data_IF_225482775377
#
_entry.id   IF_225482775377
#
_cell.length_a   1.000
_cell.length_b   1.000
_cell.length_c   1.000
_cell.angle_alpha   90.00
_cell.angle_beta   90.00
_cell.angle_gamma   90.00
#
_symmetry.space_group_name_H-M   'P 1'
#
loop_
_entity.id
_entity.type
_entity.pdbx_description
1 polymer ?
#
# COMPACT_ATOMS: atom_id res chain seq x y z
N UNK A 1 24.26 -10.03 -6.55
CA UNK A 1 22.44 -9.87 -6.02
C UNK A 1 22.68 -11.52 -4.90
N UNK A 2 21.62 -10.37 -3.88
CA UNK A 2 21.76 -12.06 -2.82
C UNK A 2 20.56 -13.01 -2.84
N UNK A 3 21.44 -13.67 -2.43
CA UNK A 3 20.44 -15.25 -2.57
C UNK A 3 19.42 -15.18 -2.11
N UNK A 4 18.66 -14.39 -1.03
CA UNK A 4 17.64 -13.63 -0.73
C UNK A 4 16.49 -13.47 -1.88
N UNK A 5 17.11 -12.94 -2.71
CA UNK A 5 16.40 -12.36 -3.69
C UNK A 5 15.47 -13.73 -4.91
N UNK A 6 16.42 -14.74 -5.04
CA UNK A 6 16.50 -15.84 -5.84
C UNK A 6 15.24 -16.93 -4.89
N UNK A 7 15.53 -17.39 -3.18
CA UNK A 7 14.72 -17.26 -2.78
C UNK A 7 12.64 -16.86 -2.50
N UNK A 8 13.08 -15.64 -2.68
CA UNK A 8 11.11 -15.17 -3.17
C UNK A 8 10.90 -15.22 -4.43
N UNK A 9 11.84 -15.75 -5.45
CA UNK A 9 11.71 -15.44 -6.68
C UNK A 9 10.89 -17.19 -7.09
N UNK A 10 11.30 -18.25 -6.25
CA UNK A 10 11.35 -19.56 -6.27
C UNK A 10 10.19 -19.99 -5.12
N UNK A 11 9.25 -18.84 -4.84
CA UNK A 11 7.91 -19.56 -4.17
C UNK A 11 6.63 -19.66 -4.91
N UNK A 12 6.48 -21.32 -5.05
CA UNK A 12 5.76 -21.77 -6.05
C UNK A 12 4.44 -20.93 -5.57
N UNK A 13 3.96 -20.63 -6.57
CA UNK A 13 2.35 -19.54 -6.77
C UNK A 13 1.56 -20.60 -6.63
N UNK A 14 0.92 -20.92 -5.50
CA UNK A 14 -0.35 -22.36 -5.86
C UNK A 14 -1.24 -21.85 -6.97
N UNK A 15 -1.61 -23.40 -7.66
CA UNK A 15 -2.69 -23.21 -8.30
C UNK A 15 -4.56 -22.94 -8.09
N UNK A 16 -5.09 -22.55 -8.21
CA UNK A 16 -6.76 -22.78 -8.13
C UNK A 16 -7.35 -23.13 -9.43
N UNK A 17 -8.32 -23.90 -9.34
CA UNK A 17 -9.42 -24.86 -10.14
C UNK A 17 -10.45 -24.67 -9.88
N UNK A 18 -10.87 -23.81 -10.67
CA UNK A 18 -12.84 -23.59 -10.74
C UNK A 18 -13.27 -24.15 -11.68
N UNK A 19 -14.07 -24.94 -11.34
CA UNK A 19 -15.30 -25.41 -12.46
C UNK A 19 -16.05 -24.43 -12.89
N UNK A 20 -16.43 -24.41 -13.71
CA UNK A 20 -17.81 -23.60 -14.73
C UNK A 20 -18.30 -24.13 -15.49
N UNK A 21 -19.80 -23.67 -15.24
CA UNK A 21 -20.26 -24.20 -16.75
C UNK A 21 -20.03 -24.46 -18.24
N UNK A 22 -18.16 -23.85 -18.50
CA UNK A 22 -17.77 -24.24 -19.78
C UNK A 22 -16.39 -25.22 -19.72
N UNK A 23 -16.29 -25.53 -18.39
CA UNK A 23 -15.16 -26.48 -17.87
C UNK A 23 -14.52 -25.71 -17.29
N UNK A 24 -13.31 -26.60 -16.84
CA UNK A 24 -12.06 -26.63 -15.57
C UNK A 24 -11.66 -25.05 -16.11
N UNK A 25 -11.03 -23.86 -15.20
CA UNK A 25 -10.01 -23.21 -15.68
C UNK A 25 -9.22 -23.04 -14.34
N UNK A 26 -7.74 -23.00 -14.95
CA UNK A 26 -6.83 -22.98 -13.86
C UNK A 26 -6.81 -21.49 -13.79
N UNK A 27 -6.02 -20.71 -12.50
CA UNK A 27 -5.54 -19.82 -12.08
C UNK A 27 -4.56 -20.05 -11.00
N UNK A 28 -3.37 -18.82 -11.20
CA UNK A 28 -2.92 -18.64 -9.85
C UNK A 28 -3.49 -17.74 -8.81
N UNK A 29 -3.08 -18.40 -7.58
CA UNK A 29 -4.05 -17.19 -6.21
C UNK A 29 -4.02 -16.21 -6.63
N UNK A 30 -2.93 -15.20 -6.99
CA UNK A 30 -3.15 -13.66 -6.92
C UNK A 30 -4.22 -13.42 -8.09
N UNK A 31 -4.00 -14.40 -9.67
CA UNK A 31 -4.93 -14.05 -10.52
C UNK A 31 -6.77 -14.04 -10.43
N UNK A 32 -6.45 -15.37 -9.12
CA UNK A 32 -7.95 -15.57 -8.58
C UNK A 32 -8.53 -14.15 -7.81
N UNK A 33 -7.61 -13.96 -6.51
CA UNK A 33 -7.50 -12.81 -5.97
C UNK A 33 -8.46 -11.59 -6.46
N UNK A 34 -7.37 -11.55 -7.69
CA UNK A 34 -7.83 -9.93 -8.76
C UNK A 34 -9.61 -9.91 -9.18
N UNK A 35 -9.78 -11.44 -9.15
CA UNK A 35 -11.31 -11.70 -10.08
C UNK A 35 -12.06 -10.77 -8.84
N UNK A 36 -11.56 -11.28 -7.53
CA UNK A 36 -12.66 -10.53 -6.06
C UNK A 36 -12.02 -8.81 -5.92
N UNK A 37 -11.52 -8.78 -7.11
CA UNK A 37 -10.85 -7.20 -6.60
C UNK A 37 -10.03 -6.72 -5.74
N UNK A 38 -9.25 -7.57 -5.26
CA UNK A 38 -8.35 -7.78 -4.24
C UNK A 38 -6.86 -7.59 -5.11
N UNK A 39 -5.93 -6.50 -4.82
CA UNK A 39 -4.79 -6.74 -5.15
C UNK A 39 -3.79 -6.50 -3.52
N UNK A 40 -2.30 -6.90 -3.87
CA UNK A 40 -1.69 -7.16 -3.03
C UNK A 40 -0.40 -6.55 -3.22
N UNK A 41 0.73 -6.16 -2.51
CA UNK A 41 1.40 -4.76 -2.24
C UNK A 41 2.48 -5.58 -1.10
N UNK A 42 3.35 -6.68 -1.31
CA UNK A 42 4.12 -7.28 -1.21
C UNK A 42 5.82 -6.90 -1.00
N UNK A 43 6.49 -6.98 -0.30
CA UNK A 43 7.95 -6.41 0.10
C UNK A 43 8.08 -4.90 -0.78
N UNK A 44 9.67 -5.01 -1.12
CA UNK A 44 9.95 -3.91 -1.79
C UNK A 44 9.46 -3.39 -2.77
N UNK A 45 8.83 -1.72 -2.49
CA UNK A 45 8.78 -0.72 -4.11
C UNK A 45 9.27 -0.48 -4.98
N UNK A 46 9.20 -1.02 -6.17
CA UNK A 46 9.82 -0.71 -7.40
C UNK A 46 9.57 -0.73 -8.59
N UNK A 47 10.19 -0.17 -9.84
CA UNK A 47 9.27 -0.11 -11.30
C UNK A 47 8.80 -0.94 -11.26
N UNK A 48 8.98 -2.15 -11.63
CA UNK A 48 8.73 -3.25 -11.82
C UNK A 48 7.02 -3.17 -11.42
N UNK A 49 7.20 -3.63 -9.79
CA UNK A 49 6.16 -3.92 -9.13
C UNK A 49 5.04 -2.47 -9.16
N UNK A 50 5.60 -1.39 -9.21
CA UNK A 50 4.74 -0.03 -9.21
C UNK A 50 3.68 -0.25 -10.65
N UNK A 51 4.52 -0.62 -11.88
CA UNK A 51 4.08 -0.72 -12.98
C UNK A 51 2.66 -2.04 -12.91
N UNK A 52 3.31 -2.78 -12.15
CA UNK A 52 2.18 -3.85 -12.02
C UNK A 52 0.82 -3.65 -11.64
N UNK A 53 1.29 -2.98 -10.06
CA UNK A 53 0.09 -2.56 -9.50
C UNK A 53 -0.98 -1.59 -10.13
N UNK A 54 -0.32 -0.37 -10.86
CA UNK A 54 -0.91 0.41 -11.61
C UNK A 54 -1.80 -0.37 -12.79
N UNK A 55 -1.25 -1.24 -13.43
CA UNK A 55 -1.80 -2.08 -14.19
C UNK A 55 -3.25 -2.76 -14.02
N UNK A 56 -2.93 -3.49 -12.80
CA UNK A 56 -4.03 -4.05 -12.20
C UNK A 56 -5.65 -3.25 -11.53
N UNK A 57 -4.64 -1.87 -10.99
CA UNK A 57 -5.78 -1.06 -10.45
C UNK A 57 -6.66 -0.13 -11.67
N UNK A 58 -5.71 0.18 -12.77
CA UNK A 58 -6.65 0.22 -14.01
C UNK A 58 -7.42 -0.44 -14.93
N UNK A 59 -7.24 -1.77 -14.52
CA UNK A 59 -8.04 -3.22 -15.13
C UNK A 59 -9.39 -3.21 -14.32
N UNK A 60 -9.18 -3.08 -13.11
CA UNK A 60 -10.22 -2.94 -12.28
C UNK A 60 -10.95 -2.25 -12.34
N UNK A 61 -10.41 -0.77 -12.60
CA UNK A 61 -11.37 0.45 -12.74
C UNK A 61 -12.39 0.26 -14.02
N UNK A 62 -11.62 -0.10 -15.31
CA UNK A 62 -12.15 -0.55 -16.72
C UNK A 62 -13.35 -1.52 -16.70
N UNK A 63 -13.23 -2.45 -15.58
CA UNK A 63 -13.86 -3.95 -15.57
C UNK A 63 -15.43 -2.93 -14.64
N UNK A 64 -15.05 -2.71 -13.28
CA UNK A 64 -16.00 -2.54 -12.96
C UNK A 64 -15.80 -0.53 -12.31
N UNK A 65 -16.11 0.69 -12.51
CA UNK A 65 -15.38 1.64 -11.58
C UNK A 65 -16.23 1.87 -10.78
N UNK A 66 -17.64 1.36 -9.65
CA UNK A 66 -18.16 1.73 -8.99
C UNK A 66 -18.37 1.06 -7.90
N UNK A 67 -17.08 -0.42 -8.26
CA UNK A 67 -16.96 -1.51 -6.78
C UNK A 67 -15.40 -0.81 -6.36
N UNK A 68 -15.44 -1.09 -5.03
CA UNK A 68 -14.32 -0.92 -4.09
C UNK A 68 -13.35 -2.17 -4.63
N UNK A 69 -11.88 -2.11 -4.86
CA UNK A 69 -10.88 -2.23 -5.06
C UNK A 69 -10.03 -2.42 -3.43
N UNK A 70 -9.97 -3.66 -3.03
CA UNK A 70 -9.50 -3.99 -1.65
C UNK A 70 -7.66 -3.89 -1.91
N UNK A 71 -6.84 -2.91 -1.02
CA UNK A 71 -5.41 -3.38 -1.55
C UNK A 71 -4.64 -3.42 -0.29
N UNK A 72 -4.17 -4.33 -0.59
CA UNK A 72 -3.77 -5.44 1.22
C UNK A 72 -1.72 -5.17 0.87
N UNK A 73 -1.67 -4.11 1.97
CA UNK A 73 -0.09 -3.79 1.95
C UNK A 73 0.87 -4.78 2.95
N UNK A 74 1.83 -5.46 2.41
CA UNK A 74 2.69 -5.52 3.64
C UNK A 74 3.90 -5.46 2.79
N UNK A 75 4.40 -3.92 3.02
CA UNK A 75 6.12 -3.78 2.47
C UNK A 75 6.43 -2.54 3.50
N UNK A 76 7.82 -2.44 3.17
CA UNK A 76 8.52 -1.55 3.88
C UNK A 76 8.90 -0.58 3.22
N UNK A 77 7.99 -0.14 1.81
CA UNK A 77 8.30 0.38 1.37
C UNK A 77 9.17 0.37 0.33
N UNK A 78 10.35 1.56 -0.44
CA UNK A 78 10.81 1.66 -1.44
C UNK A 78 11.00 2.86 -2.32
N UNK A 79 11.07 3.29 -3.63
CA UNK A 79 11.65 3.77 -4.31
C UNK A 79 10.48 5.17 -4.75
N UNK A 80 10.75 6.10 -4.10
CA UNK A 80 9.84 7.32 -3.83
C UNK A 80 8.79 7.72 -5.10
N UNK A 81 9.73 7.44 -6.49
CA UNK A 81 8.64 7.51 -7.68
C UNK A 81 7.90 7.00 -8.25
N UNK A 82 8.54 5.38 -7.63
CA UNK A 82 7.71 4.46 -8.00
C UNK A 82 6.59 4.20 -7.49
N UNK A 83 6.51 4.15 -5.87
CA UNK A 83 5.09 4.67 -5.29
C UNK A 83 4.67 6.05 -5.22
N UNK A 84 5.25 6.98 -5.58
CA UNK A 84 4.09 7.74 -6.90
C UNK A 84 3.37 7.70 -7.46
N UNK A 85 3.80 6.79 -8.69
CA UNK A 85 3.44 6.32 -9.71
C UNK A 85 1.51 5.43 -9.22
N UNK A 86 1.94 4.30 -8.10
CA UNK A 86 0.97 4.07 -7.70
C UNK A 86 -0.52 5.07 -6.59
N UNK A 87 0.50 5.66 -5.76
CA UNK A 87 -0.64 6.83 -5.28
C UNK A 87 -1.50 7.65 -6.34
N UNK A 88 -0.46 8.56 -7.67
CA UNK A 88 -1.11 8.64 -8.36
C UNK A 88 -2.51 7.72 -8.89
N UNK A 89 -1.50 6.92 -9.48
CA UNK A 89 -3.46 5.84 -10.12
C UNK A 89 -4.10 5.88 -9.32
N UNK A 90 -3.80 5.75 -7.97
CA UNK A 90 -5.24 4.93 -6.86
C UNK A 90 -6.07 6.51 -6.63
N UNK A 91 -5.43 7.53 -6.53
CA UNK A 91 -6.21 8.98 -6.72
C UNK A 91 -6.76 9.32 -8.49
N UNK A 92 -6.35 8.73 -9.39
CA UNK A 92 -7.12 8.88 -10.71
C UNK A 92 -8.40 8.24 -10.94
N UNK A 93 -8.12 6.75 -10.62
CA UNK A 93 -9.13 5.97 -11.01
C UNK A 93 -10.35 6.55 -10.21
N UNK A 94 -11.68 6.09 -10.79
CA UNK A 94 -12.94 6.31 -10.21
C UNK A 94 -13.60 5.79 -8.62
N UNK A 95 -12.66 4.14 -9.37
CA UNK A 95 -13.25 2.71 -7.93
C UNK A 95 -12.44 3.46 -7.04
N UNK A 96 -13.44 2.96 -5.63
CA UNK A 96 -12.83 3.93 -4.53
C UNK A 96 -11.76 2.63 -3.95
N UNK A 97 -10.10 3.19 -3.59
CA UNK A 97 -9.62 1.83 -3.45
C UNK A 97 -9.34 1.82 -1.84
N UNK A 98 -10.11 0.39 -1.22
CA UNK A 98 -9.98 0.35 0.29
C UNK A 98 -8.45 -0.42 0.42
N UNK A 99 -7.72 0.09 1.69
CA UNK A 99 -5.95 -0.06 1.96
C UNK A 99 -6.04 -1.10 3.16
N UNK A 100 -5.57 -1.86 3.39
CA UNK A 100 -5.23 -2.55 4.23
C UNK A 100 -4.01 -2.76 4.63
N UNK A 101 -3.28 -2.64 5.76
CA UNK A 101 -2.18 -3.27 6.65
C UNK A 101 -2.31 -4.38 6.92
N UNK A 102 -1.24 -5.63 6.11
CA UNK A 102 -1.05 -6.90 6.75
C UNK A 102 0.13 -7.25 7.45
N UNK A 103 0.39 -7.36 8.49
CA UNK A 103 2.10 -7.33 8.54
C UNK A 103 2.79 -5.97 9.22
N UNK A 104 2.77 -5.65 7.82
CA UNK A 104 4.09 -3.80 7.89
C UNK A 104 3.50 -3.04 6.96
N UNK A 105 3.53 -1.97 6.99
CA UNK A 105 3.27 -0.75 6.05
C UNK A 105 4.19 0.16 6.51
N UNK A 106 5.59 0.07 5.99
CA UNK A 106 6.46 1.50 6.56
C UNK A 106 6.96 2.14 5.21
N UNK A 107 7.15 3.41 5.61
CA UNK A 107 8.12 4.45 4.29
C UNK A 107 7.08 4.71 3.52
N UNK A 108 7.36 4.46 1.94
CA UNK A 108 6.63 4.39 1.17
C UNK A 108 4.74 3.86 1.35
N UNK A 109 5.10 2.05 1.91
CA UNK A 109 4.09 1.36 2.39
C UNK A 109 3.00 2.39 3.04
N UNK A 110 3.23 2.87 4.15
CA UNK A 110 2.18 4.10 5.06
C UNK A 110 1.93 5.17 4.53
N UNK A 111 2.41 5.26 3.17
CA UNK A 111 2.14 6.56 2.29
C UNK A 111 0.44 6.02 1.38
N UNK A 112 1.18 4.65 1.24
CA UNK A 112 -0.25 4.00 0.26
C UNK A 112 -1.09 3.71 0.92
N UNK A 113 -0.59 3.36 2.25
CA UNK A 113 -2.07 2.88 3.26
C UNK A 113 -2.78 4.20 3.53
N UNK A 114 -2.53 5.45 3.79
CA UNK A 114 -2.57 6.59 4.07
C UNK A 114 -3.58 7.07 2.93
N UNK A 115 -3.28 6.50 1.91
CA UNK A 115 -3.86 7.24 0.35
C UNK A 115 -5.07 6.75 -0.02
N UNK A 116 -5.62 5.26 1.16
CA UNK A 116 -6.67 5.21 0.79
C UNK A 116 -7.73 5.73 0.90
N UNK A 117 -9.43 5.07 0.14
CA UNK A 117 -10.28 5.85 0.44
C UNK A 117 -11.04 5.96 1.93
N UNK A 118 -11.70 7.74 2.29
CA UNK A 118 -11.84 7.91 3.45
C UNK A 118 -12.74 7.16 3.90
N UNK A 119 -13.12 6.16 5.46
CA UNK A 119 -13.79 5.25 5.76
C UNK A 119 -13.18 4.17 5.22
N UNK A 120 -12.30 3.69 4.67
CA UNK A 120 -11.43 2.54 4.18
C UNK A 120 -10.55 2.08 4.39
N UNK A 121 -10.08 2.85 5.49
CA UNK A 121 -8.61 2.62 5.56
C UNK A 121 -8.39 1.93 6.69
N UNK A 122 -7.51 0.39 6.45
CA UNK A 122 -7.95 -0.50 7.43
C UNK A 122 -6.15 -0.79 8.07
N UNK A 123 -6.06 -1.58 9.13
CA UNK A 123 -5.57 -2.41 9.56
C UNK A 123 -5.16 -3.57 10.49
N UNK A 124 -4.78 -4.62 10.26
CA UNK A 124 -5.01 -6.03 11.37
C UNK A 124 -4.16 -5.77 12.74
N UNK A 125 -4.80 -6.14 13.65
CA UNK A 125 -4.23 -5.56 15.09
C UNK A 125 -2.75 -6.04 15.55
N UNK A 126 -2.58 -6.69 14.46
CA UNK A 126 -0.55 -7.22 15.26
C UNK A 126 0.60 -6.30 14.02
N UNK A 127 -0.19 -5.69 12.91
CA UNK A 127 0.56 -4.57 12.00
C UNK A 127 1.61 -3.98 12.47
N UNK A 128 2.86 -3.35 11.82
CA UNK A 128 3.16 -2.11 12.23
C UNK A 128 3.57 -1.45 10.87
N UNK A 129 2.90 -0.08 11.47
CA UNK A 129 3.02 0.92 10.91
C UNK A 129 4.92 1.76 10.96
N UNK A 130 5.14 2.77 9.44
CA UNK A 130 6.09 3.20 10.18
C UNK A 130 6.04 4.46 8.94
N UNK A 131 6.32 5.67 9.61
CA UNK A 131 6.88 6.72 8.92
C UNK A 131 7.96 7.52 8.43
N UNK A 132 8.24 8.16 7.87
CA UNK A 132 9.64 8.68 7.95
C UNK A 132 9.90 9.78 6.64
N UNK A 133 10.96 10.41 6.75
CA UNK A 133 10.76 11.62 6.03
C UNK A 133 11.79 10.58 4.47
N UNK A 134 11.78 10.75 3.30
CA UNK A 134 12.81 10.14 2.20
C UNK A 134 14.21 10.30 2.56
N UNK A 135 14.72 8.87 2.37
CA UNK A 135 16.24 9.23 2.48
C UNK A 135 16.92 9.16 0.97
N UNK A 136 17.77 10.03 0.68
CA UNK A 136 18.47 9.71 -0.17
C UNK A 136 19.58 10.56 -0.05
N UNK A 137 20.68 10.03 -1.25
CA UNK A 137 22.34 10.64 -0.79
C UNK A 137 22.40 10.62 -2.57
N UNK A 138 23.72 12.10 -2.63
CA UNK A 138 24.38 12.25 -4.29
C UNK A 138 26.14 12.17 -3.91
N UNK A 139 26.04 11.82 -5.19
CA UNK A 139 27.75 11.87 -5.19
C UNK A 139 27.66 12.20 -7.03
N UNK A 140 29.34 13.15 -7.05
CA UNK A 140 29.42 13.57 -8.29
C UNK A 140 30.05 15.51 -8.13
N UNK A 141 30.08 15.98 -8.80
CA UNK A 141 30.52 17.70 -8.49
C UNK A 141 29.63 18.16 -7.74
N UNK A 142 29.84 19.39 -6.95
CA UNK A 142 29.37 20.00 -6.19
C UNK A 142 27.96 20.28 -6.95
N UNK A 143 27.94 21.00 -8.43
CA UNK A 143 26.59 21.39 -8.82
C UNK A 143 25.58 20.34 -9.11
N UNK A 144 26.09 18.80 -8.97
CA UNK A 144 25.37 17.80 -8.88
C UNK A 144 24.78 17.96 -7.93
N UNK A 145 25.20 17.78 -6.85
CA UNK A 145 24.84 17.62 -5.45
C UNK A 145 23.88 17.81 -5.04
N UNK A 146 24.28 19.77 -5.59
CA UNK A 146 23.04 20.97 -5.13
C UNK A 146 21.86 20.45 -5.54
N UNK A 147 22.00 19.76 -7.28
CA UNK A 147 20.64 19.67 -8.37
C UNK A 147 20.13 18.62 -6.87
N UNK A 148 20.62 17.65 -6.96
CA UNK A 148 20.06 16.40 -6.25
C UNK A 148 19.34 16.47 -4.91
N UNK A 149 20.22 17.56 -3.92
CA UNK A 149 19.57 18.04 -2.54
C UNK A 149 18.43 18.64 -3.17
N UNK A 150 18.13 19.75 -3.69
CA UNK A 150 17.11 20.05 -4.19
C UNK A 150 15.67 19.33 -4.28
N UNK A 151 15.96 18.41 -5.07
CA UNK A 151 15.04 17.11 -5.51
C UNK A 151 15.04 16.60 -4.73
N UNK A 152 15.49 15.95 -3.75
CA UNK A 152 15.70 15.02 -2.52
C UNK A 152 13.92 16.25 -1.41
N UNK A 153 14.42 17.34 -1.56
CA UNK A 153 13.89 18.59 -0.30
C UNK A 153 12.52 18.95 -1.27
N UNK A 154 12.20 19.02 -2.71
CA UNK A 154 11.75 18.84 -3.23
C UNK A 154 9.67 17.55 -2.81
N UNK A 155 10.66 16.23 -3.27
CA UNK A 155 10.24 14.67 -2.76
C UNK A 155 9.58 15.21 -1.03
N UNK A 156 10.62 15.25 -0.50
CA UNK A 156 10.12 15.74 1.27
C UNK A 156 9.02 16.62 1.23
N UNK A 157 9.30 17.75 1.00
CA UNK A 157 7.99 18.65 0.45
C UNK A 157 6.57 18.07 0.25
N UNK A 158 6.72 17.54 -1.22
CA UNK A 158 5.39 16.67 -1.55
C UNK A 158 4.68 15.35 -0.76
N UNK A 159 5.60 14.51 -0.33
CA UNK A 159 5.45 13.84 0.50
C UNK A 159 4.57 14.37 2.11
N UNK A 160 5.08 15.32 2.59
CA UNK A 160 4.69 16.14 3.67
C UNK A 160 2.79 16.18 3.16
N UNK A 161 2.86 17.23 1.96
CA UNK A 161 1.57 17.22 1.68
C UNK A 161 0.64 16.50 1.63
N UNK A 162 0.99 15.41 1.18
CA UNK A 162 0.20 14.51 0.88
C UNK A 162 -0.28 13.66 2.20
N UNK A 163 0.57 13.31 3.57
CA UNK A 163 0.37 13.07 4.47
C UNK A 163 -0.64 13.99 5.21
N UNK A 164 -0.48 15.37 5.30
CA UNK A 164 -1.35 16.48 5.50
C UNK A 164 -2.81 15.93 5.07
N UNK A 165 -2.75 15.93 3.77
CA UNK A 165 -4.07 15.75 2.99
C UNK A 165 -4.56 14.49 3.62
N UNK A 166 -4.68 13.41 3.79
CA UNK A 166 -4.92 12.25 3.90
C UNK A 166 -4.60 11.68 5.84
N UNK A 167 -4.11 12.76 6.47
CA UNK A 167 -4.33 12.22 7.90
C UNK A 167 -5.24 13.09 8.23
N UNK A 168 -5.44 14.84 7.56
CA UNK A 168 -5.70 15.85 8.42
C UNK A 168 -4.94 16.59 9.60
N UNK A 169 -3.88 16.02 9.95
CA UNK A 169 -2.65 16.51 11.02
C UNK A 169 -2.25 17.68 10.07
N UNK A 170 -1.74 18.72 11.06
CA UNK A 170 -1.45 19.85 10.56
C UNK A 170 0.46 19.67 10.20
N UNK A 171 0.87 20.59 8.93
CA UNK A 171 1.99 20.48 8.53
C UNK A 171 3.31 20.15 9.63
N UNK A 172 3.66 21.19 10.32
CA UNK A 172 4.05 21.13 11.37
C UNK A 172 4.43 19.58 12.28
N UNK A 173 3.13 19.52 12.35
CA UNK A 173 2.87 17.75 13.41
C UNK A 173 3.41 16.65 11.91
N UNK A 174 3.28 16.62 11.09
CA UNK A 174 4.18 15.98 9.92
C UNK A 174 5.30 16.29 9.72
N UNK A 175 5.95 17.47 9.77
CA UNK A 175 7.28 17.15 9.71
C UNK A 175 7.71 16.91 10.87
N UNK A 176 7.42 16.58 11.82
CA UNK A 176 8.02 16.76 13.49
C UNK A 176 8.48 15.23 13.43
N UNK A 177 6.56 14.71 12.95
CA UNK A 177 6.79 12.64 13.16
C UNK A 177 7.31 12.06 12.00
N UNK A 178 7.83 12.39 10.85
CA UNK A 178 8.84 12.49 9.64
C UNK A 178 9.87 12.52 9.81
N UNK A 179 10.36 13.33 10.85
CA UNK A 179 12.27 14.22 11.14
C UNK A 179 12.98 12.35 11.24
N UNK A 180 12.64 11.40 12.13
CA UNK A 180 12.93 10.11 12.21
C UNK A 180 11.77 9.27 12.13
N UNK A 181 12.34 7.74 12.27
CA UNK A 181 11.83 6.51 12.36
C UNK A 181 10.71 6.70 13.44
N UNK A 182 9.34 6.67 13.13
CA UNK A 182 8.59 6.87 14.28
C UNK A 182 7.72 5.55 13.89
N UNK A 183 7.60 4.34 14.48
CA UNK A 183 7.06 3.23 14.44
C UNK A 183 5.55 3.86 15.26
N UNK A 184 4.09 2.96 14.97
CA UNK A 184 3.02 3.04 15.28
C UNK A 184 2.51 1.53 15.29
N UNK A 185 1.76 1.71 16.35
CA UNK A 185 0.75 0.53 16.70
C UNK A 185 -0.75 0.74 15.52
N UNK A 186 -1.18 -0.34 15.35
CA UNK A 186 -2.34 0.09 14.66
C UNK A 186 -3.35 0.95 15.65
N UNK A 187 -3.12 1.00 16.15
CA UNK A 187 -4.29 2.02 17.28
C UNK A 187 -3.32 3.54 17.16
N UNK A 188 -2.33 3.88 17.53
CA UNK A 188 -1.28 4.98 17.46
C UNK A 188 -1.64 5.68 15.54
N UNK A 189 -1.76 4.63 14.83
CA UNK A 189 -1.76 4.87 13.52
C UNK A 189 -3.06 5.41 13.00
N UNK A 190 -4.44 4.99 13.71
CA UNK A 190 -5.21 5.56 13.48
C UNK A 190 -5.86 6.83 14.22
N UNK A 191 -5.09 7.05 15.61
CA UNK A 191 -5.26 8.45 16.32
C UNK A 191 -4.57 9.27 15.49
N UNK A 192 -3.64 9.06 14.70
CA UNK A 192 -2.90 9.82 13.94
C UNK A 192 -3.62 9.99 13.25
N UNK A 193 -4.22 9.26 12.79
CA UNK A 193 -5.02 9.54 11.05
C UNK A 193 -4.49 8.98 9.95
N UNK A 194 -3.44 8.21 9.74
CA UNK A 194 -3.11 7.00 8.86
C UNK A 194 -3.73 6.24 8.51
N UNK A 195 -5.03 5.53 9.19
CA UNK A 195 -6.18 5.11 8.95
C UNK A 195 -7.50 5.24 10.01
N UNK A 196 -8.23 4.32 9.08
CA UNK A 196 -9.63 4.55 9.77
C UNK A 196 -10.31 3.44 10.75
N UNK A 197 -9.64 2.34 10.63
CA UNK A 197 -10.31 1.39 11.47
C UNK A 197 -9.09 0.46 12.06
N UNK A 198 -8.65 -0.15 13.02
CA UNK A 198 -8.16 -1.51 13.69
C UNK A 198 -9.20 -2.56 13.15
N UNK A 199 -9.29 -3.75 12.45
CA UNK A 199 -10.32 -4.65 11.99
C UNK A 199 -9.85 -6.12 12.67
N UNK A 200 -10.08 -6.70 13.61
CA UNK A 200 -9.80 -7.99 13.95
C UNK A 200 -10.67 -9.03 13.53
N UNK A 201 -11.64 -8.66 12.96
CA UNK A 201 -12.51 -10.07 12.00
C UNK A 201 -12.90 -9.33 10.46
N UNK A 202 -13.21 -10.17 9.71
CA UNK A 202 -13.80 -9.70 8.65
C UNK A 202 -15.50 -9.54 9.08
N UNK A 203 -16.05 -8.60 8.84
CA UNK A 203 -17.01 -7.90 8.29
C UNK A 203 -18.42 -9.20 7.98
N UNK A 204 -19.63 -9.63 9.05
CA UNK A 204 -20.52 -11.20 8.85
C UNK A 204 -19.95 -12.11 9.45
N UNK A 205 -18.87 -12.33 10.08
CA UNK A 205 -18.63 -13.28 11.02
C UNK A 205 -19.23 -13.49 11.91
N UNK A 206 -19.66 -12.82 12.78
CA UNK A 206 -20.60 -12.70 13.96
C UNK A 206 -22.38 -13.39 13.43
N UNK A 207 -22.39 -13.31 12.31
CA UNK A 207 -24.00 -13.73 11.88
C UNK A 207 -23.36 -15.21 11.34
N UNK A 208 -22.78 -16.00 11.16
CA UNK A 208 -21.75 -17.42 11.29
C UNK A 208 -22.03 -17.85 12.74
N UNK A 209 -21.86 -17.08 13.51
CA UNK A 209 -21.62 -18.44 15.16
C UNK A 209 -22.66 -18.00 15.86
N UNK A 210 -23.81 -17.57 15.17
CA UNK A 210 -25.43 -17.22 15.71
C UNK A 210 -26.07 -18.27 15.37
N UNK A 211 -25.88 -19.00 14.28
CA UNK A 211 -26.63 -20.03 13.11
C UNK A 211 -26.01 -21.41 13.60
N UNK A 212 -24.92 -21.57 14.51
CA UNK A 212 -25.09 -22.84 15.68
C UNK A 212 -25.37 -23.01 17.03
N UNK A 213 -26.47 -22.80 17.54
CA UNK A 213 -27.25 -23.16 18.83
C UNK A 213 -28.41 -24.17 18.44
#
# INVERSE_FOLDING_TARGET
MSEYFEQYMNNLVPMVVEQTNRGERAYDIYSRLLKERIIFLVGPIHDAVASLICAQLLFLEADNPNKDINFYINSPGGVVTSSLAIYDTMQYIRSPVATVCIGQAASAGSLLLAAGAKEKRYSLPNSRIMIHQPSGGAQGQATDIEIQAREILALRARLNEIYVKHTGQPLEAIQSALERDKFLSPIEAMEFGLIDEVVESRPGREESERGFK
#
